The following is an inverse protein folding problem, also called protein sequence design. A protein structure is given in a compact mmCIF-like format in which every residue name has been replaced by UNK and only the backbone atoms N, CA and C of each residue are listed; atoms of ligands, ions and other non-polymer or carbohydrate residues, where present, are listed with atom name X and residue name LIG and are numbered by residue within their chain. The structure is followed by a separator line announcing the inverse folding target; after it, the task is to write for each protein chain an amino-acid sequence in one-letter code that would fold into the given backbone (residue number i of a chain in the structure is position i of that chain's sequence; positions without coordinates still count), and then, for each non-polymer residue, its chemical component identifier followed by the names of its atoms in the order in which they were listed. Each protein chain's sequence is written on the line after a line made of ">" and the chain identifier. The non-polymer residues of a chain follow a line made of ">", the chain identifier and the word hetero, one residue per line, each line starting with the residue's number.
data_IF_893663292243
#
_entry.id   IF_893663292243
#
_cell.length_a   1.000
_cell.length_b   1.000
_cell.length_c   1.000
_cell.angle_alpha   90.00
_cell.angle_beta   90.00
_cell.angle_gamma   90.00
#
_symmetry.space_group_name_H-M   'P 1'
#
loop_
_entity.id
_entity.type
_entity.pdbx_description
1 polymer ?
#
# COMPACT_ATOMS: atom_id res chain seq x y z
N UNK A 1 20.14 -33.83 -51.83
CA UNK A 1 19.64 -35.25 -51.49
C UNK A 1 18.66 -34.98 -50.11
N UNK A 2 17.37 -34.95 -50.41
CA UNK A 2 16.50 -35.78 -49.58
C UNK A 2 16.48 -37.13 -49.39
N UNK A 3 16.25 -37.60 -48.55
CA UNK A 3 15.16 -37.85 -48.11
C UNK A 3 15.23 -38.78 -46.41
N UNK A 4 14.08 -38.74 -45.60
CA UNK A 4 13.29 -39.35 -45.59
C UNK A 4 12.48 -39.17 -44.23
N UNK A 5 11.24 -38.62 -43.92
CA UNK A 5 9.98 -39.28 -42.54
C UNK A 5 9.48 -40.21 -43.06
N UNK A 6 9.11 -40.78 -41.85
CA UNK A 6 7.62 -41.55 -41.84
C UNK A 6 7.44 -41.78 -40.05
N UNK A 7 6.13 -41.53 -40.27
CA UNK A 7 4.83 -41.52 -40.13
C UNK A 7 3.59 -41.35 -39.60
N UNK A 8 2.68 -39.99 -39.84
CA UNK A 8 1.43 -40.37 -39.25
C UNK A 8 0.82 -41.14 -39.01
N UNK A 9 0.16 -41.73 -38.18
CA UNK A 9 -1.31 -42.58 -38.57
C UNK A 9 -2.53 -42.00 -37.59
N UNK A 10 -3.29 -41.98 -38.12
CA UNK A 10 -4.82 -41.69 -36.95
C UNK A 10 -5.29 -43.03 -36.74
N UNK A 11 -6.26 -42.91 -36.00
CA UNK A 11 -7.59 -43.52 -35.99
C UNK A 11 -8.33 -42.95 -34.60
N UNK A 12 -9.63 -42.75 -35.32
CA UNK A 12 -10.32 -42.37 -34.12
C UNK A 12 -11.13 -43.30 -33.83
N UNK A 13 -12.09 -43.53 -33.21
CA UNK A 13 -13.79 -44.35 -33.18
C UNK A 13 -14.59 -43.89 -31.88
N UNK A 14 -15.44 -43.03 -31.91
CA UNK A 14 -16.16 -42.65 -30.62
C UNK A 14 -16.90 -44.14 -30.56
N UNK A 15 -17.78 -44.44 -29.54
CA UNK A 15 -19.51 -45.78 -29.13
C UNK A 15 -18.59 -46.38 -28.06
N UNK A 16 -19.52 -45.29 -26.75
CA UNK A 16 -20.81 -46.05 -26.16
C UNK A 16 -20.69 -47.31 -25.76
N UNK A 17 -21.42 -47.96 -24.65
CA UNK A 17 -22.63 -47.20 -23.34
C UNK A 17 -22.82 -48.55 -22.74
N UNK A 18 -23.01 -49.16 -21.57
CA UNK A 18 -23.57 -50.01 -20.99
C UNK A 18 -24.13 -49.05 -19.71
N UNK A 19 -25.52 -48.27 -19.66
CA UNK A 19 -26.62 -48.68 -19.38
C UNK A 19 -26.95 -49.95 -18.40
N UNK A 20 -27.74 -49.77 -17.73
CA UNK A 20 -28.34 -49.90 -16.41
C UNK A 20 -28.86 -49.29 -15.34
N UNK A 21 -30.05 -48.31 -15.56
CA UNK A 21 -31.34 -48.69 -15.69
C UNK A 21 -31.85 -49.08 -14.39
N UNK A 22 -32.28 -48.08 -13.64
CA UNK A 22 -33.73 -48.86 -12.73
C UNK A 22 -34.84 -47.16 -12.78
N UNK A 23 -35.91 -47.53 -12.72
CA UNK A 23 -37.18 -46.62 -13.33
C UNK A 23 -38.01 -46.72 -11.84
N UNK A 24 -38.71 -45.53 -11.49
CA UNK A 24 -39.87 -45.02 -11.48
C UNK A 24 -40.10 -43.73 -10.83
N UNK A 25 -40.60 -43.27 -11.96
CA UNK A 25 -42.06 -42.51 -11.35
C UNK A 25 -42.52 -41.36 -10.13
N UNK A 26 -42.95 -40.57 -10.14
CA UNK A 26 -42.87 -39.33 -11.62
C UNK A 26 -43.17 -37.73 -10.56
N UNK A 27 -43.87 -36.81 -11.48
CA UNK A 27 -44.89 -35.58 -11.45
C UNK A 27 -44.15 -34.71 -10.37
N UNK A 28 -44.10 -33.51 -11.80
CA UNK A 28 -44.60 -32.33 -11.41
C UNK A 28 -43.57 -31.14 -11.16
N UNK A 29 -42.95 -30.61 -12.27
CA UNK A 29 -42.18 -29.64 -11.59
C UNK A 29 -42.86 -28.18 -11.84
N UNK A 30 -42.95 -27.33 -11.31
CA UNK A 30 -43.95 -26.04 -11.06
C UNK A 30 -42.64 -24.89 -11.82
N UNK A 31 -43.27 -24.48 -12.70
CA UNK A 31 -42.74 -23.09 -13.63
C UNK A 31 -42.88 -21.94 -12.82
N UNK A 32 -41.74 -20.95 -12.70
CA UNK A 32 -41.71 -19.97 -11.95
C UNK A 32 -42.66 -19.36 -12.49
N UNK A 33 -44.11 -18.38 -11.48
CA UNK A 33 -44.91 -17.72 -11.38
C UNK A 33 -44.23 -15.78 -12.12
N UNK A 34 -44.70 -15.37 -13.49
CA UNK A 34 -44.58 -14.12 -14.15
C UNK A 34 -45.09 -13.19 -13.14
N UNK A 35 -44.63 -11.93 -12.85
CA UNK A 35 -45.30 -10.69 -13.05
C UNK A 35 -46.15 -10.57 -12.06
N UNK A 36 -46.42 -9.76 -11.12
CA UNK A 36 -47.24 -9.02 -10.33
C UNK A 36 -48.43 -8.17 -10.75
N UNK A 37 -49.39 -7.71 -10.78
CA UNK A 37 -50.22 -6.69 -11.45
C UNK A 37 -50.32 -5.74 -10.28
N UNK A 38 -49.76 -4.85 -10.99
CA UNK A 38 -50.12 -3.41 -9.85
C UNK A 38 -51.41 -2.59 -10.28
N UNK A 39 -52.58 -2.82 -9.56
CA UNK A 39 -53.98 -2.15 -9.49
C UNK A 39 -53.52 -1.24 -7.86
N UNK A 40 -53.88 -0.10 -7.86
CA UNK A 40 -53.76 0.91 -7.17
C UNK A 40 -55.09 1.02 -5.73
N UNK A 41 -54.48 1.59 -4.67
CA UNK A 41 -55.41 2.01 -3.42
C UNK A 41 -54.86 2.05 -2.11
N UNK A 42 -54.98 3.13 -1.40
CA UNK A 42 -54.39 4.02 -0.87
C UNK A 42 -53.86 3.36 0.53
N UNK A 43 -52.88 4.17 0.98
CA UNK A 43 -51.68 3.63 2.18
C UNK A 43 -52.28 3.26 3.70
N UNK A 44 -52.53 2.10 3.91
CA UNK A 44 -52.79 1.71 5.82
C UNK A 44 -51.04 1.61 5.87
N UNK A 45 -50.53 2.15 7.03
CA UNK A 45 -49.03 1.60 7.31
C UNK A 45 -49.34 0.74 8.11
N UNK A 46 -49.11 -0.49 7.82
CA UNK A 46 -49.20 -2.15 9.21
C UNK A 46 -47.94 -1.78 9.60
N UNK A 47 -47.99 -1.48 11.05
CA UNK A 47 -46.22 -1.29 12.28
C UNK A 47 -46.31 -2.96 11.97
N UNK A 48 -45.11 -3.59 11.72
CA UNK A 48 -44.48 -5.01 11.86
C UNK A 48 -43.98 -4.68 13.51
N UNK A 49 -43.97 -5.36 14.61
CA UNK A 49 -43.52 -5.37 15.76
C UNK A 49 -42.35 -6.20 14.87
N UNK A 50 -41.05 -6.07 15.47
CA UNK A 50 -39.78 -7.28 14.76
C UNK A 50 -39.75 -7.98 16.40
N UNK A 51 -39.58 -9.19 16.35
CA UNK A 51 -38.78 -9.88 17.63
C UNK A 51 -37.54 -9.48 18.49
N UNK A 52 -37.09 -9.31 19.86
CA UNK A 52 -36.11 -9.01 20.41
C UNK A 52 -35.25 -10.25 20.34
N UNK A 53 -34.41 -9.70 19.77
CA UNK A 53 -33.06 -10.69 18.92
C UNK A 53 -32.15 -10.28 19.98
N UNK A 54 -31.47 -10.75 21.33
CA UNK A 54 -30.90 -10.72 22.65
C UNK A 54 -29.59 -11.46 22.17
N UNK A 55 -29.00 -10.67 21.28
CA UNK A 55 -27.44 -10.85 20.90
C UNK A 55 -26.77 -10.57 22.33
N UNK A 56 -26.25 -12.04 22.75
CA UNK A 56 -24.65 -11.86 23.66
C UNK A 56 -23.82 -11.87 22.81
N UNK A 57 -23.00 -10.37 22.76
CA UNK A 57 -21.66 -9.92 22.43
C UNK A 57 -20.95 -10.57 23.50
N UNK A 58 -19.67 -11.80 23.14
CA UNK A 58 -18.92 -12.10 23.95
C UNK A 58 -17.50 -10.65 23.39
N UNK A 59 -17.62 -9.96 24.54
CA UNK A 59 -16.58 -8.86 24.29
C UNK A 59 -15.17 -9.53 24.65
N UNK A 60 -14.07 -9.53 23.65
CA UNK A 60 -12.73 -9.85 23.65
C UNK A 60 -12.18 -8.14 23.47
N UNK A 61 -11.86 -7.88 25.04
CA UNK A 61 -11.46 -6.90 25.39
C UNK A 61 -10.20 -6.69 24.71
N UNK A 62 -9.83 -5.74 23.42
CA UNK A 62 -8.74 -5.01 22.67
C UNK A 62 -8.39 -4.04 24.42
N UNK A 63 -6.99 -4.43 25.13
CA UNK A 63 -6.65 -3.39 25.34
C UNK A 63 -6.38 -2.17 25.38
N UNK A 64 -7.45 -0.89 24.75
CA UNK A 64 -6.87 0.31 24.18
C UNK A 64 -7.25 1.39 25.60
N UNK A 65 -6.28 0.94 27.04
CA UNK A 65 -6.33 1.87 27.86
C UNK A 65 -4.76 2.66 28.16
N UNK A 66 -4.22 3.38 27.24
CA UNK A 66 -3.59 4.15 28.32
C UNK A 66 -4.22 5.27 27.88
N UNK A 67 -3.79 6.35 28.89
CA UNK A 67 -4.34 7.60 29.38
C UNK A 67 -3.25 8.43 28.37
N UNK A 68 -3.42 9.65 27.48
CA UNK A 68 -3.06 10.47 26.78
C UNK A 68 -2.59 11.60 27.36
N UNK A 69 -2.02 11.37 28.27
CA UNK A 69 -0.88 12.27 29.23
C UNK A 69 -0.26 11.78 30.18
N UNK A 70 1.25 12.14 29.68
CA UNK A 70 2.50 11.80 30.50
C UNK A 70 3.47 11.73 29.61
N UNK A 71 3.52 11.48 28.05
CA UNK A 71 4.54 11.07 27.56
C UNK A 71 5.32 12.67 27.28
N UNK A 72 5.81 12.97 27.90
CA UNK A 72 6.88 14.41 27.30
C UNK A 72 8.70 13.50 27.38
N UNK A 73 8.36 12.06 26.26
CA UNK A 73 9.28 11.94 25.91
C UNK A 73 10.10 13.06 25.05
N UNK A 74 11.27 13.76 25.60
CA UNK A 74 12.37 14.83 24.79
C UNK A 74 12.94 13.38 24.31
N UNK A 75 12.63 13.03 22.61
CA UNK A 75 13.66 12.11 21.95
C UNK A 75 15.05 12.89 21.65
N UNK A 76 15.26 14.07 22.48
CA UNK A 76 16.73 14.57 21.88
C UNK A 76 17.62 14.74 22.89
N UNK A 77 17.25 13.57 24.12
CA UNK A 77 18.14 13.06 25.32
C UNK A 77 18.54 11.68 25.00
N UNK A 78 18.41 11.08 23.86
CA UNK A 78 19.00 9.90 23.92
C UNK A 78 20.34 9.52 22.68
N UNK A 79 21.57 10.68 22.97
CA UNK A 79 22.52 10.47 22.87
C UNK A 79 23.66 10.03 24.30
N UNK A 80 23.61 8.90 24.09
CA UNK A 80 24.70 8.39 25.19
C UNK A 80 25.39 8.58 26.25
N UNK A 81 25.53 7.76 27.53
CA UNK A 81 27.72 7.61 27.04
C UNK A 81 27.52 5.80 26.73
N UNK A 82 28.24 5.50 25.75
CA UNK A 82 29.91 4.44 25.77
C UNK A 82 29.61 3.19 26.69
N UNK A 83 29.21 2.07 26.30
CA UNK A 83 30.14 1.26 26.61
C UNK A 83 30.69 0.17 25.21
N UNK A 84 31.54 0.26 24.77
CA UNK A 84 31.79 -0.91 24.07
C UNK A 84 33.01 -0.78 22.70
N UNK A 85 33.94 -0.30 23.00
CA UNK A 85 34.94 -0.23 21.97
C UNK A 85 36.12 -1.38 22.85
N UNK A 86 35.65 -2.60 22.07
CA UNK A 86 36.04 -4.15 22.35
C UNK A 86 37.46 -4.33 22.29
N UNK A 87 38.64 -3.11 22.88
CA UNK A 87 39.85 -3.60 23.43
C UNK A 87 40.13 -4.43 24.05
N UNK A 88 40.78 -5.78 23.90
CA UNK A 88 41.14 -6.73 24.40
C UNK A 88 41.70 -6.80 25.45
N UNK A 89 41.27 -6.38 26.91
CA UNK A 89 41.85 -6.52 27.85
C UNK A 89 41.71 -7.69 29.21
N UNK A 90 42.42 -8.47 28.73
CA UNK A 90 42.55 -9.75 29.65
C UNK A 90 43.23 -9.21 30.92
N UNK A 91 41.60 -9.03 31.75
CA UNK A 91 41.74 -9.02 33.40
C UNK A 91 41.24 -10.25 34.16
N UNK A 92 42.73 -11.15 34.58
CA UNK A 92 42.57 -12.49 35.24
C UNK A 92 41.71 -12.27 36.47
N UNK A 93 40.21 -13.13 36.23
CA UNK A 93 39.75 -13.48 37.41
C UNK A 93 38.73 -14.14 36.66
N UNK A 94 39.06 -15.89 37.46
CA UNK A 94 38.06 -16.92 36.35
C UNK A 94 36.26 -16.59 37.07
N UNK A 95 35.67 -16.13 36.35
CA UNK A 95 34.10 -16.42 35.80
C UNK A 95 34.11 -15.96 34.44
N UNK A 96 34.01 -16.84 33.60
CA UNK A 96 33.48 -16.76 32.08
C UNK A 96 31.89 -16.71 32.02
N UNK A 97 31.42 -15.37 32.29
CA UNK A 97 29.98 -15.13 31.81
C UNK A 97 30.00 -15.63 30.30
N UNK A 98 28.73 -16.02 30.10
CA UNK A 98 28.82 -16.05 28.54
C UNK A 98 28.11 -14.73 27.87
N UNK A 99 29.30 -13.96 27.29
CA UNK A 99 29.27 -12.79 26.33
C UNK A 99 27.88 -13.08 25.78
N UNK A 100 27.10 -12.08 26.09
CA UNK A 100 25.30 -12.05 25.16
C UNK A 100 25.61 -12.32 24.11
N UNK A 101 24.77 -13.64 24.07
CA UNK A 101 24.10 -13.86 22.87
C UNK A 101 24.32 -12.56 21.89
N UNK A 102 24.41 -12.74 20.80
CA UNK A 102 24.08 -12.62 19.17
C UNK A 102 23.19 -13.80 19.32
N UNK A 103 21.96 -13.57 19.28
CA UNK A 103 20.87 -14.26 18.87
C UNK A 103 21.10 -14.21 17.16
N UNK A 104 21.75 -15.58 17.58
CA UNK A 104 21.96 -16.06 15.51
C UNK A 104 20.01 -16.22 15.31
N UNK A 105 19.45 -15.11 15.00
CA UNK A 105 18.45 -15.70 15.06
C UNK A 105 18.29 -16.56 13.70
N UNK A 106 17.68 -17.94 14.20
CA UNK A 106 17.02 -19.21 13.13
C UNK A 106 16.75 -18.14 12.43
N UNK A 107 16.66 -18.13 11.00
CA UNK A 107 15.40 -17.72 9.79
C UNK A 107 15.55 -18.74 9.24
N UNK A 108 14.05 -19.23 9.56
CA UNK A 108 13.45 -20.82 8.25
C UNK A 108 12.89 -20.34 7.40
N UNK A 109 14.02 -20.68 6.20
CA UNK A 109 14.09 -20.48 4.76
C UNK A 109 13.12 -20.79 4.21
N UNK A 110 12.34 -22.29 4.63
CA UNK A 110 11.28 -22.98 4.20
C UNK A 110 10.33 -21.81 4.06
N UNK A 111 9.89 -21.39 5.11
CA UNK A 111 8.43 -20.99 4.81
C UNK A 111 8.69 -19.16 4.37
N UNK A 112 9.75 -19.15 4.19
CA UNK A 112 9.78 -17.41 3.36
C UNK A 112 10.16 -17.34 2.09
N UNK A 113 10.77 -18.73 1.47
CA UNK A 113 11.11 -19.12 -0.26
C UNK A 113 10.02 -18.11 -0.91
N UNK A 114 8.83 -18.48 -0.89
CA UNK A 114 7.83 -17.73 -1.96
C UNK A 114 7.49 -16.32 -1.79
N UNK A 115 8.30 -15.56 -1.07
CA UNK A 115 8.09 -14.39 -0.44
C UNK A 115 10.03 -13.88 -0.80
N UNK A 116 10.74 -14.48 -1.18
CA UNK A 116 12.18 -13.75 -0.79
C UNK A 116 12.40 -12.54 -1.82
N UNK A 117 11.08 -12.73 -2.81
CA UNK A 117 11.58 -11.59 -3.71
C UNK A 117 11.06 -10.38 -3.61
N UNK A 118 10.38 -10.23 -1.94
CA UNK A 118 10.34 -8.76 -1.89
C UNK A 118 11.73 -7.99 -1.47
N UNK A 119 12.55 -8.51 -1.60
CA UNK A 119 14.02 -7.71 -1.64
C UNK A 119 15.07 -8.41 -2.62
N UNK A 120 15.30 -6.91 -3.26
CA UNK A 120 16.72 -7.32 -4.46
C UNK A 120 17.74 -6.47 -4.65
N UNK A 121 18.92 -6.52 -5.11
CA UNK A 121 19.94 -5.68 -5.26
C UNK A 121 19.84 -4.77 -6.84
N UNK A 122 19.25 -3.55 -6.71
CA UNK A 122 19.23 -2.56 -7.96
C UNK A 122 20.46 -2.27 -8.37
N UNK A 123 21.55 -2.48 -8.01
CA UNK A 123 22.71 -1.89 -8.47
C UNK A 123 23.52 -1.58 -7.38
N UNK A 124 24.47 -0.19 -8.30
CA UNK A 124 25.08 0.47 -7.27
C UNK A 124 25.42 2.05 -7.75
N UNK A 125 25.09 3.11 -6.97
CA UNK A 125 25.62 4.44 -7.04
C UNK A 125 26.80 4.62 -6.98
N UNK A 126 26.72 6.35 -7.25
CA UNK A 126 28.05 7.35 -6.68
C UNK A 126 28.87 6.50 -7.45
N UNK A 127 29.73 6.30 -8.57
CA UNK A 127 31.35 5.61 -9.08
C UNK A 127 31.21 3.63 -8.54
N UNK A 128 30.48 3.20 -7.81
CA UNK A 128 29.77 1.59 -8.12
C UNK A 128 30.21 1.22 -6.48
N UNK A 129 30.28 2.08 -5.33
CA UNK A 129 30.47 1.50 -4.00
C UNK A 129 28.99 1.81 -3.38
N UNK A 130 27.94 2.37 -3.38
CA UNK A 130 27.05 2.89 -2.68
C UNK A 130 25.75 1.76 -3.15
N UNK A 131 25.11 0.77 -2.46
CA UNK A 131 23.89 0.19 -3.01
C UNK A 131 22.64 0.54 -3.19
N UNK A 132 21.54 0.02 -4.15
CA UNK A 132 20.48 0.49 -3.86
C UNK A 132 20.10 -0.63 -3.70
N UNK A 133 18.73 -0.69 -3.02
CA UNK A 133 18.54 -2.05 -2.35
C UNK A 133 16.82 -1.89 -2.65
N UNK A 134 16.08 -2.74 -3.70
CA UNK A 134 14.87 -2.90 -4.11
C UNK A 134 14.18 -3.38 -3.49
N UNK A 135 12.71 -2.79 -2.38
CA UNK A 135 11.73 -3.48 -1.67
C UNK A 135 10.52 -3.27 -2.05
N UNK A 136 10.08 -4.71 -3.24
CA UNK A 136 8.61 -4.31 -3.72
C UNK A 136 7.96 -5.38 -2.67
N UNK A 137 6.81 -4.41 -2.11
CA UNK A 137 5.56 -5.04 -0.73
C UNK A 137 4.49 -5.78 -1.82
N UNK A 138 4.38 -5.61 -3.18
CA UNK A 138 3.40 -6.74 -3.82
C UNK A 138 3.61 -7.63 -3.44
N UNK A 139 4.80 -8.04 -3.45
CA UNK A 139 5.52 -9.98 -3.17
C UNK A 139 5.09 -9.80 -1.36
N UNK A 140 4.76 -9.04 -0.54
CA UNK A 140 3.92 -9.43 0.78
C UNK A 140 3.11 -10.51 0.78
N UNK A 141 2.91 -11.44 2.03
CA UNK A 141 2.03 -12.57 1.92
C UNK A 141 1.20 -11.63 2.39
N UNK A 142 -0.16 -12.39 2.08
CA UNK A 142 -1.19 -12.12 2.52
C UNK A 142 -1.64 -12.13 4.09
N UNK A 143 -2.61 -11.18 4.95
CA UNK A 143 -2.80 -11.22 6.06
C UNK A 143 -3.91 -12.38 6.27
N UNK A 144 -5.08 -12.58 5.07
CA UNK A 144 -5.73 -14.12 5.27
C UNK A 144 -5.32 -15.33 5.79
N UNK A 145 -3.55 -15.46 6.18
CA UNK A 145 -2.90 -16.95 5.76
C UNK A 145 -2.79 -16.88 7.65
N UNK A 146 -3.27 -18.05 8.09
CA UNK A 146 -3.02 -18.67 9.34
C UNK A 146 -1.40 -18.59 9.67
N UNK A 147 -0.68 -18.63 9.42
CA UNK A 147 0.90 -18.82 9.43
C UNK A 147 1.12 -16.91 9.15
N UNK A 148 0.76 -15.88 9.19
CA UNK A 148 1.18 -14.78 8.21
C UNK A 148 2.21 -14.23 9.49
N UNK A 149 1.69 -14.33 11.00
CA UNK A 149 2.90 -13.48 11.64
C UNK A 149 4.06 -14.29 11.32
N UNK A 150 4.33 -15.56 11.72
CA UNK A 150 5.28 -16.13 11.55
C UNK A 150 6.73 -16.04 10.58
N UNK A 151 5.77 -16.14 8.80
CA UNK A 151 5.95 -15.61 7.70
C UNK A 151 6.65 -14.36 7.69
N UNK A 152 5.93 -13.29 8.06
CA UNK A 152 6.67 -11.83 8.60
C UNK A 152 7.42 -11.82 9.39
N UNK A 153 7.86 -12.24 10.34
CA UNK A 153 8.76 -12.05 11.45
C UNK A 153 10.17 -12.78 10.61
N UNK A 154 10.17 -13.86 9.94
CA UNK A 154 11.02 -14.72 9.59
C UNK A 154 11.94 -13.98 7.95
N UNK A 155 10.92 -13.10 7.15
CA UNK A 155 10.75 -12.57 6.39
C UNK A 155 11.23 -11.00 6.56
N UNK A 156 11.04 -10.78 7.39
CA UNK A 156 11.76 -9.32 8.25
C UNK A 156 13.13 -9.53 8.41
N UNK A 157 13.53 -10.56 9.45
CA UNK A 157 14.94 -10.94 9.79
C UNK A 157 15.32 -11.20 8.44
N UNK A 158 15.01 -12.00 7.50
CA UNK A 158 15.66 -11.99 5.79
C UNK A 158 16.00 -10.90 5.46
N UNK A 159 15.08 -9.74 5.22
CA UNK A 159 15.31 -8.44 4.43
C UNK A 159 16.53 -8.05 5.51
N UNK A 160 16.54 -7.62 7.11
CA UNK A 160 17.64 -7.02 7.82
C UNK A 160 18.86 -8.00 7.63
N UNK A 161 18.84 -9.19 7.50
CA UNK A 161 20.17 -9.92 7.81
C UNK A 161 21.12 -9.73 6.32
N UNK A 162 20.32 -9.34 5.09
CA UNK A 162 19.96 -9.16 3.56
C UNK A 162 20.68 -7.46 3.85
N UNK A 163 20.29 -7.08 4.16
CA UNK A 163 20.76 -5.81 4.44
C UNK A 163 21.99 -5.63 4.89
N UNK A 164 22.32 -5.98 6.22
CA UNK A 164 23.24 -6.22 7.15
C UNK A 164 25.07 -6.62 5.90
N UNK A 165 24.41 -8.06 5.82
CA UNK A 165 25.78 -8.14 4.25
C UNK A 165 25.51 -7.21 3.20
N UNK A 166 24.70 -6.23 3.12
CA UNK A 166 24.94 -5.47 1.69
C UNK A 166 25.49 -3.92 2.17
N UNK A 167 25.17 -3.61 3.86
CA UNK A 167 25.49 -2.23 4.04
C UNK A 167 27.24 -2.26 4.55
N UNK A 168 27.89 -2.48 3.66
CA UNK A 168 29.64 -1.91 3.93
C UNK A 168 29.31 -0.35 4.22
N UNK A 169 28.66 -0.16 3.42
CA UNK A 169 29.11 1.76 3.54
C UNK A 169 27.56 2.22 3.19
N UNK A 170 27.18 3.20 2.74
CA UNK A 170 26.02 4.06 2.61
C UNK A 170 25.13 3.45 1.78
N UNK A 171 24.07 3.46 1.74
CA UNK A 171 22.93 2.98 1.09
C UNK A 171 21.85 3.39 0.89
N UNK A 172 20.82 3.56 -0.78
CA UNK A 172 19.53 3.93 -1.07
C UNK A 172 18.36 2.48 -0.43
N UNK A 173 17.42 2.71 0.17
CA UNK A 173 16.03 1.61 -0.15
C UNK A 173 14.97 2.50 -1.07
N UNK A 174 15.15 1.43 -2.43
CA UNK A 174 13.57 1.98 -3.14
C UNK A 174 12.33 0.82 -2.61
N UNK A 175 11.50 1.62 -1.53
CA UNK A 175 10.14 0.73 -1.55
C UNK A 175 9.34 1.19 -2.23
N UNK A 176 8.80 0.11 -3.27
CA UNK A 176 8.19 -0.36 -4.20
C UNK A 176 6.55 -0.12 -4.06
N UNK A 177 5.61 0.60 -3.72
CA UNK A 177 4.67 0.45 -2.42
C UNK A 177 3.47 -0.09 -3.82
N UNK A 178 3.58 0.01 -5.42
CA UNK A 178 2.67 0.44 -5.95
C UNK A 178 1.60 -1.19 -5.83
N UNK A 179 0.35 -1.22 -6.14
CA UNK A 179 -0.70 -2.12 -6.22
C UNK A 179 -0.74 -3.25 -5.29
N UNK A 180 -0.07 -2.45 -4.04
CA UNK A 180 0.06 -3.59 -2.89
C UNK A 180 -1.59 -3.09 -2.09
N UNK A 181 -2.29 -4.34 -2.23
CA UNK A 181 -3.38 -4.02 -1.05
C UNK A 181 -3.18 -4.05 0.21
N UNK A 182 -4.25 -3.75 1.16
CA UNK A 182 -3.73 -2.98 2.94
C UNK A 182 -3.39 -4.34 3.23
N UNK A 183 -4.61 -5.62 3.02
CA UNK A 183 -4.14 -6.90 3.96
C UNK A 183 -2.80 -7.42 3.78
N UNK A 184 -1.91 -6.86 3.01
CA UNK A 184 -0.44 -7.33 3.01
C UNK A 184 0.27 -6.54 3.54
N UNK A 185 0.00 -5.62 4.14
CA UNK A 185 0.80 -4.79 4.87
C UNK A 185 0.66 -4.90 6.28
N UNK A 186 2.00 -4.88 6.91
CA UNK A 186 2.07 -4.99 8.91
C UNK A 186 1.25 -3.86 9.37
N UNK A 187 0.76 -3.77 10.46
CA UNK A 187 0.38 -2.78 11.49
C UNK A 187 1.26 -1.99 12.04
N UNK A 188 0.54 -0.97 12.38
CA UNK A 188 1.47 0.09 13.36
C UNK A 188 2.56 -0.40 14.27
N UNK A 189 1.77 -1.41 14.98
CA UNK A 189 2.85 -2.00 16.09
C UNK A 189 3.89 -2.47 15.70
N UNK A 190 3.39 -3.58 14.57
CA UNK A 190 4.89 -4.58 14.14
C UNK A 190 5.60 -3.45 12.93
N UNK A 191 5.24 -2.18 12.39
CA UNK A 191 6.36 -1.56 12.01
C UNK A 191 7.29 -0.54 13.44
N UNK A 192 6.43 -0.40 14.12
CA UNK A 192 7.25 0.49 15.60
C UNK A 192 8.44 -0.89 15.66
N UNK A 193 7.95 -1.75 15.78
CA UNK A 193 9.01 -3.16 16.55
C UNK A 193 10.19 -3.49 15.24
N UNK A 194 9.43 -3.11 14.07
CA UNK A 194 10.75 -3.48 12.77
C UNK A 194 11.66 -2.25 13.41
N UNK A 195 11.15 -0.95 13.15
CA UNK A 195 12.50 -0.08 13.39
C UNK A 195 13.01 -0.15 15.06
N UNK A 196 12.75 -0.80 15.64
CA UNK A 196 13.50 -0.51 16.79
C UNK A 196 14.56 -2.23 16.62
N UNK A 197 14.25 -2.95 15.87
CA UNK A 197 15.12 -4.21 15.98
C UNK A 197 16.06 -3.72 14.45
N UNK A 198 15.82 -2.39 14.13
CA UNK A 198 16.66 -2.58 12.91
C UNK A 198 18.32 -1.79 13.80
N UNK A 199 19.21 -2.06 13.31
CA UNK A 199 20.76 -2.06 14.06
C UNK A 199 20.48 -0.47 13.87
N UNK A 200 21.57 0.02 15.00
CA UNK A 200 21.99 1.76 14.90
C UNK A 200 22.54 2.00 13.43
N UNK A 201 24.04 0.78 12.76
CA UNK A 201 24.28 0.61 11.42
C UNK A 201 24.13 0.93 10.42
N UNK A 202 22.82 0.28 10.10
CA UNK A 202 21.60 0.50 8.98
C UNK A 202 21.12 1.90 9.14
N UNK A 203 20.87 2.16 10.22
CA UNK A 203 19.80 3.18 10.26
C UNK A 203 20.49 4.51 9.96
N UNK A 204 21.72 4.08 10.31
CA UNK A 204 22.93 5.80 9.79
C UNK A 204 23.35 5.95 8.66
N UNK A 205 24.02 4.67 7.55
CA UNK A 205 24.30 4.75 6.59
C UNK A 205 23.16 4.36 5.41
N UNK A 206 21.94 4.84 5.89
CA UNK A 206 20.75 4.92 4.91
C UNK A 206 20.58 6.19 4.63
N UNK A 207 21.27 6.51 3.08
CA UNK A 207 20.86 7.90 2.66
C UNK A 207 19.70 8.10 2.28
N UNK A 208 18.86 7.50 1.46
CA UNK A 208 17.90 7.90 0.92
C UNK A 208 16.64 6.94 1.28
N UNK A 209 15.52 7.13 1.48
CA UNK A 209 14.26 6.18 1.55
C UNK A 209 13.26 6.42 0.84
N UNK A 210 13.29 5.82 -0.58
CA UNK A 210 12.44 6.60 -1.60
C UNK A 210 11.32 5.71 -1.87
N UNK A 211 9.86 5.86 -1.83
CA UNK A 211 8.70 5.72 -1.50
C UNK A 211 8.12 5.85 -2.84
N UNK A 212 8.14 4.91 -3.84
CA UNK A 212 7.38 4.81 -5.11
C UNK A 212 5.81 4.44 -4.89
N UNK A 213 4.90 5.05 -5.65
CA UNK A 213 3.32 4.93 -5.77
C UNK A 213 2.83 4.99 -3.85
N UNK A 214 3.52 6.20 -3.31
CA UNK A 214 3.02 6.24 -1.53
C UNK A 214 1.17 5.53 -1.46
N UNK A 215 0.35 4.92 -1.25
CA UNK A 215 -0.95 4.84 -0.85
C UNK A 215 -1.15 5.76 -0.26
N UNK A 216 -2.70 6.42 0.19
CA UNK A 216 -3.09 6.81 1.12
C UNK A 216 -2.53 6.64 2.84
N UNK A 217 -2.76 5.04 2.62
CA UNK A 217 -2.63 4.40 3.94
C UNK A 217 -0.82 4.27 4.43
N UNK A 218 -0.03 4.28 3.86
CA UNK A 218 1.71 4.85 3.92
C UNK A 218 1.91 6.10 4.34
N UNK A 219 1.05 6.51 3.77
CA UNK A 219 1.22 8.08 4.29
C UNK A 219 0.39 8.60 5.68
N UNK A 220 -0.52 7.50 5.70
CA UNK A 220 -1.06 8.25 7.00
C UNK A 220 0.05 7.31 8.24
N UNK A 221 0.24 6.02 8.06
CA UNK A 221 0.92 5.94 8.61
C UNK A 221 2.16 6.37 9.43
N UNK A 222 3.14 6.68 8.15
CA UNK A 222 4.11 7.40 8.26
C UNK A 222 4.17 8.52 9.18
N UNK A 223 2.84 9.26 8.66
CA UNK A 223 2.80 10.64 9.76
C UNK A 223 2.34 10.04 11.15
N UNK A 224 1.84 9.33 11.13
CA UNK A 224 1.01 8.66 12.73
C UNK A 224 2.46 8.02 13.56
N UNK A 225 3.75 7.14 13.10
CA UNK A 225 4.81 7.14 13.57
C UNK A 225 5.64 7.91 13.51
N UNK A 226 6.03 9.03 12.81
CA UNK A 226 6.81 10.18 12.52
C UNK A 226 7.32 10.31 13.89
N UNK A 227 6.51 10.98 15.23
CA UNK A 227 7.15 11.13 16.37
C UNK A 227 7.87 9.94 17.28
N UNK A 228 7.58 8.52 16.69
CA UNK A 228 8.98 7.32 17.20
C UNK A 228 9.87 7.18 16.26
N UNK A 229 10.28 7.72 15.38
CA UNK A 229 11.21 7.72 14.28
C UNK A 229 12.14 9.16 14.75
N UNK A 230 13.27 8.95 14.35
CA UNK A 230 14.23 10.10 14.62
C UNK A 230 13.85 10.78 13.23
N UNK A 231 13.99 12.47 13.50
CA UNK A 231 14.11 13.35 12.60
C UNK A 231 15.40 13.53 11.62
N UNK A 232 16.17 13.00 11.71
CA UNK A 232 17.42 12.43 10.92
C UNK A 232 16.71 11.08 9.97
N UNK A 233 15.99 10.04 10.15
CA UNK A 233 15.31 9.21 9.43
C UNK A 233 14.36 9.94 8.42
N UNK A 234 13.28 10.77 9.30
CA UNK A 234 12.28 10.98 8.41
C UNK A 234 12.85 11.83 7.41
N UNK A 235 13.64 12.31 7.96
CA UNK A 235 14.47 13.66 6.31
C UNK A 235 14.95 12.89 5.89
N UNK A 236 15.26 11.62 5.46
CA UNK A 236 15.47 10.49 4.55
C UNK A 236 14.04 10.03 4.06
N UNK A 237 12.75 10.27 3.73
CA UNK A 237 11.90 9.60 3.39
C UNK A 237 11.56 10.74 2.05
N UNK A 238 11.71 10.44 1.10
CA UNK A 238 11.10 10.72 -0.38
C UNK A 238 9.89 10.14 -1.03
N UNK A 239 8.86 10.52 -1.58
CA UNK A 239 7.96 10.44 -2.27
C UNK A 239 7.92 10.80 -3.46
N UNK A 240 7.65 9.45 -4.46
CA UNK A 240 7.75 9.75 -5.87
C UNK A 240 6.75 8.71 -6.55
N UNK A 241 6.16 9.93 -7.47
CA UNK A 241 4.30 9.32 -7.55
C UNK A 241 4.52 8.70 -9.29
N UNK A 242 6.18 8.78 -9.50
CA UNK A 242 5.83 7.79 -11.33
C UNK A 242 7.15 6.87 -10.37
N UNK A 243 7.45 6.34 -11.91
CA UNK A 243 8.50 5.51 -11.97
C UNK A 243 9.69 6.67 -12.76
N UNK A 244 9.00 7.75 -13.47
CA UNK A 244 9.96 8.47 -14.17
C UNK A 244 10.54 9.67 -13.35
N UNK A 245 10.15 9.82 -12.29
CA UNK A 245 10.70 10.39 -10.87
C UNK A 245 11.77 9.71 -10.51
N UNK A 246 11.27 8.59 -10.47
CA UNK A 246 12.73 7.54 -9.70
C UNK A 246 13.90 7.29 -10.61
N UNK A 247 13.51 7.51 -11.79
CA UNK A 247 14.71 7.74 -12.79
C UNK A 247 15.55 8.67 -12.89
N UNK A 248 15.19 9.73 -12.76
CA UNK A 248 15.75 11.17 -12.20
C UNK A 248 16.53 11.03 -10.93
N UNK A 249 16.38 9.83 -10.10
CA UNK A 249 16.74 9.87 -8.94
C UNK A 249 18.41 8.93 -8.83
N UNK A 250 17.67 7.80 -9.80
CA UNK A 250 18.29 6.88 -9.57
C UNK A 250 18.92 6.00 -10.42
N UNK A 251 20.24 5.68 -10.59
CA UNK A 251 20.44 4.29 -11.86
C UNK A 251 19.44 3.26 -12.20
N UNK A 252 18.75 2.91 -13.14
CA UNK A 252 17.87 2.23 -13.46
C UNK A 252 18.09 0.76 -14.13
N UNK A 253 19.22 0.63 -14.19
CA UNK A 253 19.98 -0.28 -15.23
C UNK A 253 19.69 -1.67 -14.42
N UNK A 254 19.73 -2.16 -13.42
CA UNK A 254 19.38 -3.32 -12.46
C UNK A 254 18.25 -3.68 -12.29
N UNK A 255 17.69 -1.96 -11.66
CA UNK A 255 15.98 -2.08 -10.32
C UNK A 255 15.29 -3.08 -11.62
N UNK A 256 14.76 -4.25 -11.04
CA UNK A 256 14.20 -4.69 -11.01
C UNK A 256 12.37 -4.53 -10.86
N UNK A 257 11.63 -3.80 -11.96
CA UNK A 257 10.20 -3.42 -11.23
C UNK A 257 9.11 -4.70 -11.47
N UNK A 258 8.30 -5.09 -10.99
CA UNK A 258 7.38 -5.91 -11.21
C UNK A 258 6.64 -5.64 -11.79
N UNK A 259 5.94 -5.99 -12.86
CA UNK A 259 4.75 -5.93 -13.72
C UNK A 259 3.62 -5.40 -13.49
N UNK A 260 3.17 -5.80 -12.05
CA UNK A 260 1.84 -5.09 -11.66
C UNK A 260 2.09 -3.45 -11.03
N UNK A 261 3.06 -2.92 -10.62
CA UNK A 261 3.72 -1.98 -10.83
C UNK A 261 3.93 -1.17 -12.00
N UNK A 262 4.33 -1.72 -12.75
CA UNK A 262 4.61 -0.82 -14.35
C UNK A 262 3.34 -1.04 -14.99
N UNK A 263 2.15 -1.46 -14.75
CA UNK A 263 1.12 -1.64 -14.98
C UNK A 263 0.22 -0.35 -14.11
N UNK A 264 0.36 0.08 -12.97
CA UNK A 264 -0.10 0.90 -12.51
C UNK A 264 0.53 2.68 -12.90
N UNK A 265 1.74 2.21 -12.89
CA UNK A 265 2.28 3.55 -13.52
C UNK A 265 1.50 4.18 -14.45
N UNK A 266 0.99 3.23 -15.48
CA UNK A 266 0.52 3.66 -17.00
C UNK A 266 -1.16 4.02 -16.50
N UNK A 267 -1.42 3.25 -15.58
CA UNK A 267 -2.62 3.30 -15.28
C UNK A 267 -2.96 4.88 -14.66
N UNK A 268 -2.16 5.21 -13.59
CA UNK A 268 -1.49 6.56 -13.18
C UNK A 268 -1.71 7.72 -14.04
N UNK A 269 -0.62 7.47 -15.16
CA UNK A 269 -0.50 8.64 -16.29
C UNK A 269 -1.34 8.59 -16.74
N UNK A 270 -1.98 7.76 -17.59
CA UNK A 270 -3.39 7.44 -18.73
C UNK A 270 -5.03 8.62 -17.70
N UNK A 271 -4.44 8.28 -16.12
CA UNK A 271 -5.45 9.36 -15.61
C UNK A 271 -5.91 10.61 -15.41
N UNK A 272 -3.81 10.69 -15.02
CA UNK A 272 -3.64 12.23 -15.50
C UNK A 272 -3.91 12.96 -16.34
N UNK A 273 -3.82 11.97 -17.28
CA UNK A 273 -3.31 12.74 -18.69
C UNK A 273 -4.99 12.99 -18.80
N UNK A 274 -6.12 12.57 -18.88
CA UNK A 274 -7.55 12.13 -19.46
C UNK A 274 -7.52 13.22 -18.11
N UNK A 275 -7.47 13.28 -16.94
CA UNK A 275 -7.74 14.49 -16.01
C UNK A 275 -7.31 16.32 -16.51
N UNK A 276 -6.17 16.23 -16.97
CA UNK A 276 -5.98 17.41 -17.83
C UNK A 276 -6.65 17.94 -19.14
N UNK A 277 -6.77 16.93 -20.08
CA UNK A 277 -7.66 17.03 -21.39
C UNK A 277 -9.09 17.39 -20.72
N UNK A 278 -9.73 16.69 -19.84
CA UNK A 278 -10.96 17.16 -19.29
C UNK A 278 -10.97 18.11 -19.05
N UNK A 279 -10.10 18.91 -17.79
CA UNK A 279 -9.96 19.97 -17.52
C UNK A 279 -9.61 21.52 -18.77
N UNK A 280 -9.07 20.63 -19.93
CA UNK A 280 -8.96 21.64 -21.01
C UNK A 280 -10.08 22.01 -21.84
N UNK A 281 -10.92 20.76 -21.90
CA UNK A 281 -11.54 20.87 -22.30
C UNK A 281 -13.14 21.19 -21.79
N UNK A 282 -13.00 21.58 -20.31
CA UNK A 282 -13.93 22.01 -19.53
C UNK A 282 -13.48 23.80 -19.47
N UNK A 283 -12.41 24.16 -20.62
CA UNK A 283 -11.77 25.34 -20.39
C UNK A 283 -12.61 26.66 -20.18
N UNK A 284 -12.83 27.30 -19.01
CA UNK A 284 -13.13 28.58 -19.04
C UNK A 284 -13.51 29.48 -19.99
N UNK A 285 -15.18 29.60 -19.90
CA UNK A 285 -15.92 30.45 -20.26
C UNK A 285 -17.20 30.45 -20.14
N UNK A 286 -17.97 31.98 -19.31
CA UNK A 286 -17.05 32.87 -18.76
C UNK A 286 -17.59 33.77 -17.65
N UNK A 287 -17.45 33.66 -16.57
CA UNK A 287 -17.96 34.17 -15.25
C UNK A 287 -17.38 36.00 -15.51
N UNK A 288 -16.42 35.99 -16.29
CA UNK A 288 -15.90 37.30 -16.99
C UNK A 288 -17.11 38.16 -18.00
N UNK A 289 -17.74 36.98 -18.70
CA UNK A 289 -18.74 37.49 -19.88
C UNK A 289 -20.19 37.99 -19.52
N UNK A 290 -20.22 36.69 -18.14
CA UNK A 290 -21.97 36.71 -17.55
C UNK A 290 -21.26 37.87 -16.68
N UNK A 291 -20.09 38.44 -16.09
CA UNK A 291 -20.01 39.72 -15.16
C UNK A 291 -20.39 40.95 -16.19
N UNK A 292 -19.59 40.87 -17.82
CA UNK A 292 -19.23 41.79 -18.51
C UNK A 292 -21.12 41.99 -19.08
N UNK A 293 -21.76 40.93 -18.97
CA UNK A 293 -23.09 41.39 -19.53
C UNK A 293 -24.03 41.49 -18.70
N UNK A 294 -23.98 41.56 -17.34
CA UNK A 294 -24.55 42.00 -16.25
C UNK A 294 -23.91 43.66 -15.67
N UNK A 295 -23.00 44.09 -16.14
CA UNK A 295 -22.49 45.18 -16.13
C UNK A 295 -23.20 46.12 -17.13
N UNK A 296 -22.86 45.69 -18.51
CA UNK A 296 -23.53 46.30 -19.85
C UNK A 296 -25.44 46.68 -19.68
N UNK A 297 -25.79 45.42 -19.01
CA UNK A 297 -27.33 45.78 -19.12
C UNK A 297 -27.33 46.95 -17.60
N UNK A 298 -26.59 47.27 -16.21
CA UNK A 298 -26.64 47.70 -15.33
C UNK A 298 -26.24 49.01 -16.04
N UNK A 299 -25.63 49.53 -16.52
CA UNK A 299 -25.57 50.81 -17.17
C UNK A 299 -26.37 51.37 -18.34
N UNK A 300 -27.33 50.58 -19.25
CA UNK A 300 -28.05 50.51 -19.51
C UNK A 300 -29.53 50.92 -18.86
N UNK A 301 -29.79 50.40 -18.06
CA UNK A 301 -30.33 50.98 -17.03
C UNK A 301 -30.57 52.00 -16.63
N UNK A 302 -29.71 52.91 -16.10
CA UNK A 302 -29.53 54.06 -15.56
C UNK A 302 -29.40 55.02 -16.72
N UNK A 303 -29.76 55.23 -17.52
CA UNK A 303 -29.48 56.10 -18.72
C UNK A 303 -31.76 56.65 -18.93
N UNK A 304 -32.35 55.57 -18.05
CA UNK A 304 -33.67 55.62 -18.54
C UNK A 304 -34.40 56.37 -16.72
N UNK A 305 -33.56 56.47 -16.08
CA UNK A 305 -34.56 57.04 -14.75
C UNK A 305 -33.81 58.36 -14.62
N UNK A 306 -33.22 59.45 -15.40
CA UNK A 306 -32.82 60.61 -15.10
C UNK A 306 -33.56 61.42 -15.18
N UNK A 307 -34.94 61.22 -16.42
CA UNK A 307 -36.22 62.33 -16.68
C UNK A 307 -37.17 61.83 -15.80
N UNK A 308 -37.08 61.52 -15.03
CA UNK A 308 -38.30 61.01 -14.34
C UNK A 308 -38.77 61.99 -12.39
N UNK A 309 -37.62 62.36 -12.09
CA UNK A 309 -37.34 63.20 -10.83
C UNK A 309 -37.76 64.83 -10.87
N UNK A 310 -37.98 65.29 -12.02
CA UNK A 310 -38.40 66.91 -11.46
C UNK A 310 -39.73 67.78 -11.82
N UNK A 311 -40.68 66.85 -10.99
CA UNK A 311 -41.90 67.50 -11.29
C UNK A 311 -42.84 66.57 -10.10
N UNK A 312 -42.98 67.78 -8.22
CA UNK A 312 -43.87 68.15 -8.29
C UNK A 312 -43.79 68.67 -6.82
N UNK A 313 -43.42 70.39 -6.73
CA UNK A 313 -43.79 71.05 -5.95
C UNK A 313 -44.89 71.19 -5.85
N UNK A 314 -46.13 71.29 -4.47
CA UNK A 314 -47.09 72.36 -4.14
C UNK A 314 -47.33 71.73 -2.77
#
# INVERSE_FOLDING_TARGET
>A
MVPTAPAVVPLGMDLASETEMNSEVGEGRPVPPSSLPLQGGPAQRKKLSAPRISLSLDQSEDDLGETPDDLDINVDDLDTPDEGSTTLTMRQTGKIQPVGLRQEHRINMKIIEPFMRVISHGGYYSSGVNAIIVFAACFLPDSDREDYHEIMENLFLYVISTLELMVAEDYMIVYLNGATPHRRMPGLGWLKKCYQMIDRRLRKNLKSFIIVHPSWFIRTVLAITKPFISAKFSSKIKYVSSLDELQELIPMEYVQIPECIIRLDKELKEAAENSKVNSFLQGTEPAAAAAAAAAASAAAGRADKADAAGASSS
#
